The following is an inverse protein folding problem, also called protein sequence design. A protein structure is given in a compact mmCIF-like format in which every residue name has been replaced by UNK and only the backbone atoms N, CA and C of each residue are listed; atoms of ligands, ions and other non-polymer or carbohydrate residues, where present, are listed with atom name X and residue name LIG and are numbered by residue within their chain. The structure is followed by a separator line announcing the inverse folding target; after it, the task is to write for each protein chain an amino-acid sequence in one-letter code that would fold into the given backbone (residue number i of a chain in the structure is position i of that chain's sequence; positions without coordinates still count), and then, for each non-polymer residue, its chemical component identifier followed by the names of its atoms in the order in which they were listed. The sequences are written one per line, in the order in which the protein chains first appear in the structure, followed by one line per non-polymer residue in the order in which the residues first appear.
data_IF_834793794927
#
_entry.id   IF_834793794927
#
_cell.length_a   1.000
_cell.length_b   1.000
_cell.length_c   1.000
_cell.angle_alpha   90.00
_cell.angle_beta   90.00
_cell.angle_gamma   90.00
#
_symmetry.space_group_name_H-M   'P 1'
#
loop_
_entity.id
_entity.type
_entity.pdbx_description
1 polymer ?
#
# COMPACT_ATOMS: atom_id res chain seq x y z
N UNK A 1 0.20 -11.74 -4.66
CA UNK A 1 -1.30 -11.33 -5.55
C UNK A 1 -2.29 -11.27 -5.29
N UNK A 2 -3.01 -12.82 -4.70
CA UNK A 2 -4.37 -13.07 -4.70
C UNK A 2 -4.71 -12.37 -3.49
N UNK A 3 -4.40 -12.28 -2.41
CA UNK A 3 -4.44 -11.58 -1.39
C UNK A 3 -5.07 -9.70 -1.33
N UNK A 4 -4.10 -9.28 -1.92
CA UNK A 4 -4.22 -7.75 -2.09
C UNK A 4 -5.22 -7.36 -2.99
N UNK A 5 -5.53 -8.14 -4.50
CA UNK A 5 -6.67 -8.35 -5.14
C UNK A 5 -8.04 -8.18 -4.41
N UNK A 6 -7.81 -9.77 -3.39
CA UNK A 6 -8.96 -10.05 -2.78
C UNK A 6 -9.60 -8.20 -1.53
N UNK A 7 -8.55 -7.95 -0.72
CA UNK A 7 -8.67 -6.91 -0.12
C UNK A 7 -8.68 -5.38 -0.90
N UNK A 8 -8.33 -5.20 -2.04
CA UNK A 8 -8.86 -4.20 -2.49
C UNK A 8 -10.59 -4.13 -2.98
N UNK A 9 -10.71 -5.67 -3.58
CA UNK A 9 -12.18 -6.00 -3.76
C UNK A 9 -12.91 -5.56 -2.69
N UNK A 10 -12.55 -5.72 -1.42
CA UNK A 10 -13.14 -5.34 -0.18
C UNK A 10 -13.42 -4.19 0.02
N UNK A 11 -12.54 -3.25 0.03
CA UNK A 11 -12.04 -1.45 -0.40
C UNK A 11 -13.09 -1.21 -0.74
N UNK A 12 -13.27 -1.74 -2.37
CA UNK A 12 -14.39 -1.35 -3.27
C UNK A 12 -15.83 -1.37 -3.51
N UNK A 13 -15.86 -2.10 -2.64
CA UNK A 13 -17.29 -2.93 -2.51
C UNK A 13 -17.95 -2.21 -1.05
N UNK A 14 -17.05 -1.76 -0.24
CA UNK A 14 -17.71 -0.47 0.59
C UNK A 14 -17.71 0.69 0.20
N UNK A 15 -16.57 1.21 -0.70
CA UNK A 15 -17.22 2.62 -1.62
C UNK A 15 -18.06 2.39 -2.32
N UNK A 16 -18.90 1.70 -3.04
CA UNK A 16 -19.45 1.32 -3.65
C UNK A 16 -21.01 1.49 -2.87
N UNK A 17 -20.81 0.64 -1.94
CA UNK A 17 -21.95 0.39 -0.65
C UNK A 17 -22.18 1.89 0.14
N UNK A 18 -21.68 2.76 -0.03
CA UNK A 18 -21.29 4.51 0.42
C UNK A 18 -22.29 5.18 -0.40
N UNK A 19 -21.32 5.01 -1.91
CA UNK A 19 -22.78 5.51 -3.34
C UNK A 19 -23.71 5.33 -3.24
N UNK A 20 -24.19 3.99 -2.88
CA UNK A 20 -25.31 3.24 -3.31
C UNK A 20 -26.33 4.09 -1.90
N UNK A 21 -26.04 4.64 -0.98
CA UNK A 21 -26.70 5.16 0.17
C UNK A 21 -26.42 6.72 0.22
N UNK A 22 -25.86 7.58 -0.89
CA UNK A 22 -26.01 8.86 -1.23
C UNK A 22 -27.30 9.39 -1.71
N UNK A 23 -28.19 8.65 -3.04
CA UNK A 23 -29.55 9.15 -3.58
C UNK A 23 -30.76 8.94 -2.86
N UNK A 24 -30.44 7.93 -1.51
CA UNK A 24 -31.64 8.07 -0.83
C UNK A 24 -31.59 9.16 0.32
N UNK A 25 -30.18 9.72 0.57
CA UNK A 25 -29.49 10.83 1.98
C UNK A 25 -29.90 12.26 0.85
N UNK A 26 -29.63 12.20 -0.29
CA UNK A 26 -30.33 13.52 -1.05
C UNK A 26 -31.75 13.58 -0.99
N UNK A 27 -32.38 12.84 -1.58
CA UNK A 27 -33.76 12.65 -1.40
C UNK A 27 -34.36 13.18 -0.16
N UNK A 28 -33.80 12.35 0.76
CA UNK A 28 -34.55 12.61 2.13
C UNK A 28 -33.96 14.08 2.90
N UNK A 29 -32.52 14.85 2.35
CA UNK A 29 -32.79 16.34 2.85
C UNK A 29 -33.14 17.14 1.73
N UNK A 30 -33.70 16.48 0.36
CA UNK A 30 -34.05 17.52 -0.04
C UNK A 30 -35.80 17.51 0.07
N UNK A 31 -36.48 16.65 0.75
CA UNK A 31 -37.75 17.24 1.52
C UNK A 31 -37.84 18.05 2.38
N UNK A 32 -36.43 18.56 2.81
CA UNK A 32 -36.75 19.31 4.25
C UNK A 32 -35.65 20.59 4.03
N UNK A 33 -34.98 20.19 3.42
CA UNK A 33 -34.02 21.68 2.96
C UNK A 33 -33.96 21.90 1.52
N UNK A 34 -34.58 22.23 1.13
CA UNK A 34 -34.54 22.72 -0.73
C UNK A 34 -34.13 24.04 -0.64
N UNK A 35 -33.81 24.45 0.18
CA UNK A 35 -33.24 25.60 -0.39
C UNK A 35 -31.56 25.50 -0.36
N UNK A 36 -30.87 24.11 -0.15
CA UNK A 36 -29.37 24.22 0.27
C UNK A 36 -29.26 23.03 -1.71
N UNK A 37 -29.96 24.10 -2.38
CA UNK A 37 -29.35 22.93 -3.74
C UNK A 37 -28.07 23.25 -3.88
N UNK A 38 -27.16 24.20 -3.44
CA UNK A 38 -25.40 24.16 -4.02
C UNK A 38 -24.76 22.94 -3.09
N UNK A 39 -25.61 22.86 -2.09
CA UNK A 39 -24.89 21.55 -1.25
C UNK A 39 -25.33 20.49 -1.76
N UNK A 40 -27.04 20.28 -1.84
CA UNK A 40 -26.98 18.90 -2.70
C UNK A 40 -26.39 18.60 -4.21
N UNK A 41 -26.27 19.80 -5.09
CA UNK A 41 -25.70 19.17 -6.31
C UNK A 41 -24.19 18.92 -5.90
N UNK A 42 -23.25 19.65 -5.23
CA UNK A 42 -21.95 18.78 -4.44
C UNK A 42 -22.13 17.96 -4.14
N UNK A 43 -22.52 17.25 -3.86
CA UNK A 43 -22.97 16.09 -3.24
C UNK A 43 -22.84 15.08 -4.54
N UNK A 44 -24.26 15.55 -5.06
CA UNK A 44 -24.62 14.74 -6.43
C UNK A 44 -23.10 14.76 -7.50
N UNK A 45 -22.56 15.68 -7.71
CA UNK A 45 -21.84 15.42 -8.38
C UNK A 45 -19.89 14.99 -7.85
N UNK A 46 -20.02 14.74 -6.35
CA UNK A 46 -18.90 14.36 -5.68
C UNK A 46 -18.76 12.58 -5.95
N UNK A 47 -20.43 12.13 -5.39
CA UNK A 47 -20.87 11.02 -5.74
C UNK A 47 -20.73 10.37 -7.58
N UNK A 48 -20.94 11.18 -8.59
CA UNK A 48 -20.75 11.36 -9.54
C UNK A 48 -19.63 10.93 -10.22
N UNK A 49 -18.58 11.92 -10.00
CA UNK A 49 -16.79 11.44 -9.79
C UNK A 49 -16.22 9.96 -9.02
N UNK A 50 -16.75 9.86 -8.26
CA UNK A 50 -16.66 9.06 -7.11
C UNK A 50 -16.71 7.60 -7.68
N UNK A 51 -18.09 7.42 -8.17
CA UNK A 51 -18.18 6.48 -9.26
C UNK A 51 -17.82 6.08 -11.18
N UNK A 52 -17.66 6.98 -11.11
CA UNK A 52 -17.03 7.13 -12.66
C UNK A 52 -15.54 6.19 -12.78
N UNK A 53 -15.19 6.52 -11.40
CA UNK A 53 -13.37 5.76 -11.67
C UNK A 53 -13.49 4.74 -11.58
N UNK A 54 -13.56 3.26 -12.26
CA UNK A 54 -13.86 2.33 -12.32
C UNK A 54 -12.16 1.84 -12.28
N UNK A 55 -11.92 0.84 -11.04
CA UNK A 55 -10.45 0.68 -10.49
C UNK A 55 -10.61 -0.84 -9.99
N UNK A 56 -10.61 -1.71 -11.51
CA UNK A 56 -10.11 -2.72 -11.69
C UNK A 56 -9.48 -3.26 -10.95
N UNK A 57 -9.22 -4.79 -10.53
CA UNK A 57 -8.35 -5.16 -10.08
C UNK A 57 -6.68 -5.36 -10.54
N UNK A 58 -6.79 -4.90 -12.18
CA UNK A 58 -5.86 -4.83 -13.47
C UNK A 58 -5.26 -3.29 -13.00
N UNK A 59 -5.70 -2.72 -12.80
CA UNK A 59 -6.05 -1.06 -12.22
C UNK A 59 -4.77 -0.94 -11.17
N UNK A 60 -4.97 -1.93 -9.86
CA UNK A 60 -4.09 -1.81 -8.87
C UNK A 60 -2.36 -1.69 -9.11
N UNK A 61 -2.45 -1.56 -10.29
CA UNK A 61 -0.65 -1.91 -10.81
C UNK A 61 -0.60 -0.36 -11.56
N UNK A 62 -1.18 0.82 -11.70
CA UNK A 62 -1.83 2.07 -12.08
C UNK A 62 -1.53 3.03 -10.90
N UNK A 63 -0.77 3.83 -9.98
CA UNK A 63 -0.58 4.55 -9.29
C UNK A 63 -1.30 5.78 -8.96
N UNK A 64 -1.29 6.42 -10.92
CA UNK A 64 -2.32 7.77 -11.25
C UNK A 64 -3.52 7.22 -10.86
N UNK A 65 -4.31 6.03 -11.43
CA UNK A 65 -5.30 5.85 -11.17
C UNK A 65 -5.90 5.85 -9.38
N UNK A 66 -5.14 4.93 -9.09
CA UNK A 66 -5.60 5.23 -7.95
C UNK A 66 -5.22 6.87 -6.98
N UNK A 67 -4.47 7.44 -6.78
CA UNK A 67 -4.26 8.75 -6.36
C UNK A 67 -6.01 9.55 -7.06
N UNK A 68 -6.53 9.23 -8.47
CA UNK A 68 -7.54 10.04 -8.99
C UNK A 68 -8.86 9.23 -8.37
N UNK A 69 -8.63 7.77 -8.00
CA UNK A 69 -9.53 7.15 -7.10
C UNK A 69 -9.52 7.76 -5.85
N UNK A 70 -9.17 8.00 -4.77
CA UNK A 70 -8.57 8.35 -3.73
C UNK A 70 -8.91 9.74 -3.29
N UNK A 71 -8.21 10.91 -4.39
CA UNK A 71 -9.12 12.21 -4.11
C UNK A 71 -10.81 12.18 -4.99
N UNK A 72 -11.35 11.10 -5.57
CA UNK A 72 -12.27 11.54 -5.80
C UNK A 72 -13.43 11.03 -4.60
N UNK A 73 -12.80 9.72 -3.97
CA UNK A 73 -13.51 9.35 -2.31
C UNK A 73 -13.25 10.38 -1.40
N UNK A 74 -12.36 11.35 -1.44
CA UNK A 74 -12.32 12.80 -0.27
C UNK A 74 -13.11 13.53 -0.35
N UNK A 75 -13.16 13.60 -2.13
CA UNK A 75 -14.07 14.93 -2.37
C UNK A 75 -15.42 14.41 -1.83
N UNK A 76 -15.66 13.41 -2.29
CA UNK A 76 -17.16 12.78 -1.80
C UNK A 76 -17.26 13.47 -0.19
N UNK A 77 -16.15 12.34 0.61
CA UNK A 77 -16.29 12.55 2.41
C UNK A 77 -16.35 14.19 2.17
N UNK A 78 -15.31 15.05 1.97
CA UNK A 78 -16.18 16.32 2.12
C UNK A 78 -17.22 16.83 1.96
N UNK A 79 -17.48 16.28 0.11
CA UNK A 79 -18.87 16.76 0.41
C UNK A 79 -20.33 16.48 1.45
N UNK A 80 -20.07 15.45 1.72
CA UNK A 80 -20.74 14.66 2.76
C UNK A 80 -20.52 15.19 3.98
N UNK A 81 -19.47 15.90 4.33
CA UNK A 81 -19.05 16.81 5.85
C UNK A 81 -20.19 17.71 5.72
N UNK A 82 -20.28 18.46 4.84
CA UNK A 82 -20.62 19.98 4.70
C UNK A 82 -22.01 19.34 4.77
N UNK A 83 -22.64 18.17 3.90
CA UNK A 83 -23.84 18.37 3.86
C UNK A 83 -24.27 17.67 5.54
N UNK A 84 -24.19 17.15 6.69
CA UNK A 84 -24.24 17.13 7.83
C UNK A 84 -24.22 18.11 8.65
N UNK A 85 -23.28 19.33 8.32
CA UNK A 85 -23.75 20.37 9.38
C UNK A 85 -24.27 21.09 8.55
N UNK A 86 -24.91 21.20 7.69
CA UNK A 86 -26.31 22.09 6.73
C UNK A 86 -27.81 21.17 7.83
N UNK A 87 -27.58 20.07 8.31
CA UNK A 87 -28.10 18.93 8.80
C UNK A 87 -28.45 19.47 9.68
N UNK A 88 -27.54 20.17 10.59
CA UNK A 88 -27.63 20.30 12.03
C UNK A 88 -28.43 21.89 11.80
N UNK A 89 -28.30 22.34 10.90
CA UNK A 89 -29.60 23.68 10.96
C UNK A 89 -30.80 23.37 10.30
N UNK A 90 -30.94 22.52 10.53
CA UNK A 90 -32.53 21.84 10.09
C UNK A 90 -33.13 20.65 10.92
N UNK A 91 -33.81 21.21 12.40
CA UNK A 91 -34.25 19.95 13.20
C UNK A 91 -35.20 18.68 12.94
N UNK A 92 -35.76 19.12 12.00
CA UNK A 92 -37.27 18.32 11.33
C UNK A 92 -35.83 17.23 11.11
N UNK A 93 -35.21 17.76 9.72
CA UNK A 93 -34.47 16.51 9.19
C UNK A 93 -33.60 15.77 10.39
N UNK A 94 -32.77 16.60 11.12
CA UNK A 94 -31.79 16.14 12.70
C UNK A 94 -32.37 14.85 13.05
N UNK A 95 -34.04 15.09 13.22
CA UNK A 95 -35.04 14.37 14.31
C UNK A 95 -35.19 12.83 13.34
N UNK A 96 -35.51 13.13 11.96
CA UNK A 96 -36.36 12.33 11.11
C UNK A 96 -34.98 10.88 11.00
N UNK A 97 -36.10 9.74 11.25
CA UNK A 97 -35.75 8.25 11.33
C UNK A 97 -35.20 7.68 10.03
N UNK A 98 -35.66 8.22 9.04
CA UNK A 98 -34.48 7.82 7.72
C UNK A 98 -33.45 8.21 7.70
N UNK A 99 -33.12 9.63 7.83
CA UNK A 99 -32.05 10.55 7.73
C UNK A 99 -31.05 9.58 8.99
N UNK A 100 -31.40 9.70 10.04
CA UNK A 100 -30.63 8.96 11.04
C UNK A 100 -30.05 7.75 10.94
N UNK A 101 -30.94 6.71 10.68
CA UNK A 101 -30.60 5.49 9.71
C UNK A 101 -29.60 5.61 8.91
N UNK A 102 -29.85 6.34 7.35
CA UNK A 102 -28.87 6.76 7.03
C UNK A 102 -27.41 7.04 7.18
N UNK A 103 -27.58 7.95 7.94
CA UNK A 103 -25.98 8.65 8.82
C UNK A 103 -25.38 7.51 9.61
N UNK A 104 -26.33 6.64 10.41
CA UNK A 104 -25.92 5.40 10.75
C UNK A 104 -25.08 4.30 9.63
N UNK A 105 -25.69 4.11 9.28
CA UNK A 105 -25.21 3.41 7.81
C UNK A 105 -23.72 3.79 7.31
N UNK A 106 -23.89 5.06 6.89
CA UNK A 106 -22.99 6.05 6.42
C UNK A 106 -21.77 5.74 6.68
N UNK A 107 -21.46 6.46 8.38
CA UNK A 107 -20.90 6.27 9.39
C UNK A 107 -20.22 4.48 9.50
N UNK A 108 -20.85 3.53 9.55
CA UNK A 108 -20.83 2.20 9.44
C UNK A 108 -19.83 1.80 8.55
N UNK A 109 -20.24 2.71 7.25
CA UNK A 109 -19.47 2.17 6.21
C UNK A 109 -18.33 2.74 6.07
N UNK A 110 -18.08 4.42 6.41
CA UNK A 110 -16.59 5.00 6.86
C UNK A 110 -16.01 4.02 7.61
N UNK A 111 -16.44 3.60 8.65
CA UNK A 111 -15.27 2.85 9.64
C UNK A 111 -14.87 1.27 8.77
N UNK A 112 -15.91 1.05 8.42
CA UNK A 112 -15.28 -0.40 7.84
C UNK A 112 -14.15 -0.31 6.18
N UNK A 113 -14.70 1.00 5.76
CA UNK A 113 -13.40 1.47 4.52
C UNK A 113 -12.37 2.22 5.71
N UNK A 114 -12.09 2.31 6.55
CA UNK A 114 -10.76 2.41 7.25
C UNK A 114 -10.44 1.07 7.57
N UNK A 115 -11.13 0.28 8.03
CA UNK A 115 -10.46 -0.63 8.37
C UNK A 115 -9.85 -1.96 7.01
N UNK A 116 -11.16 -1.86 5.90
CA UNK A 116 -10.52 -2.29 4.69
C UNK A 116 -9.14 -2.08 3.79
N UNK A 117 -9.19 -0.14 4.27
CA UNK A 117 -7.99 0.85 3.40
C UNK A 117 -6.65 0.13 4.34
N UNK A 118 -7.20 -0.22 5.66
CA UNK A 118 -5.66 -0.86 6.60
C UNK A 118 -4.94 -2.27 6.20
N UNK A 119 -6.55 -3.32 6.42
CA UNK A 119 -6.06 -4.41 5.59
C UNK A 119 -5.27 -4.52 4.13
N UNK A 120 -5.81 -3.78 3.14
CA UNK A 120 -5.08 -3.73 1.50
C UNK A 120 -3.72 -2.88 1.92
N UNK A 121 -3.41 -2.22 3.11
CA UNK A 121 -2.32 -1.65 3.21
C UNK A 121 -1.40 -2.76 3.56
N UNK A 122 -1.50 -3.35 4.77
CA UNK A 122 -1.02 -4.74 4.99
C UNK A 122 -0.51 -5.68 4.49
N UNK A 123 -1.49 -5.82 3.36
CA UNK A 123 -1.29 -7.11 2.57
C UNK A 123 -0.31 -6.28 1.31
N UNK A 124 -0.01 -5.38 1.08
CA UNK A 124 0.78 -5.07 0.21
C UNK A 124 2.21 -4.87 0.68
N UNK A 125 1.96 -4.42 2.22
CA UNK A 125 2.92 -4.68 2.72
C UNK A 125 4.11 -6.07 2.67
N UNK A 126 3.21 -7.34 3.28
CA UNK A 126 3.39 -7.97 2.72
C UNK A 126 4.00 -8.70 2.00
N UNK A 127 3.54 -8.23 0.29
CA UNK A 127 3.32 -8.82 -0.62
C UNK A 127 4.55 -7.89 -0.96
N UNK A 128 5.21 -6.63 -0.19
CA UNK A 128 6.44 -6.17 -1.32
C UNK A 128 7.50 -6.75 -0.21
N UNK A 129 7.53 -7.13 1.14
CA UNK A 129 8.47 -7.75 2.14
C UNK A 129 8.72 -9.43 1.62
N UNK A 130 7.54 -10.40 1.55
CA UNK A 130 7.76 -11.34 0.56
C UNK A 130 8.54 -11.28 -1.00
N UNK A 131 8.63 -10.27 -1.29
CA UNK A 131 9.54 -10.05 -2.67
C UNK A 131 10.52 -9.48 -2.16
N UNK A 132 11.35 -9.54 -1.30
CA UNK A 132 12.45 -8.39 -1.22
C UNK A 132 13.15 -9.53 0.16
N UNK A 133 12.57 -10.45 1.17
CA UNK A 133 13.43 -11.08 1.52
C UNK A 133 13.23 -12.48 0.43
N UNK A 134 14.67 -12.95 0.52
CA UNK A 134 14.53 -13.71 -0.55
C UNK A 134 14.10 -15.55 -0.15
N UNK A 135 13.97 -16.41 -1.00
CA UNK A 135 14.10 -16.73 -2.49
C UNK A 135 13.41 -16.52 -3.60
N UNK A 136 12.82 -14.64 -3.34
CA UNK A 136 12.10 -14.80 -4.77
C UNK A 136 13.29 -14.15 -5.32
N UNK A 137 14.85 -13.50 -5.15
CA UNK A 137 15.23 -12.87 -5.76
C UNK A 137 15.95 -14.47 -7.00
N UNK A 138 16.18 -15.03 -6.54
CA UNK A 138 17.15 -16.34 -7.17
C UNK A 138 16.44 -16.99 -8.02
N UNK A 139 14.87 -16.97 -7.98
CA UNK A 139 14.07 -17.54 -9.00
C UNK A 139 13.56 -17.17 -10.01
N UNK A 140 13.75 -15.91 -9.99
CA UNK A 140 13.35 -14.70 -11.40
C UNK A 140 14.34 -14.55 -11.82
N UNK A 141 15.86 -15.08 -11.42
CA UNK A 141 16.66 -15.10 -12.85
C UNK A 141 17.36 -16.42 -13.53
N UNK A 142 16.37 -16.98 -12.30
CA UNK A 142 16.37 -18.68 -13.20
C UNK A 142 15.37 -19.24 -13.73
N UNK A 143 14.22 -18.44 -13.88
CA UNK A 143 13.04 -19.29 -14.37
C UNK A 143 12.23 -17.99 -15.78
N UNK A 144 12.36 -17.09 -15.33
CA UNK A 144 11.15 -15.73 -16.12
C UNK A 144 12.17 -14.71 -16.47
N UNK A 145 13.33 -14.44 -17.07
CA UNK A 145 13.96 -13.34 -18.38
C UNK A 145 13.20 -12.36 -18.67
N UNK A 146 11.64 -12.90 -18.88
CA UNK A 146 11.55 -11.59 -20.20
C UNK A 146 10.19 -10.55 -19.45
N UNK A 147 10.18 -10.49 -18.53
CA UNK A 147 9.44 -9.03 -18.35
C UNK A 147 9.78 -8.56 -17.27
N UNK A 148 9.75 -6.71 -18.00
CA UNK A 148 10.10 -5.78 -17.94
C UNK A 148 9.93 -5.01 -16.32
N UNK A 149 11.28 -4.26 -15.54
CA UNK A 149 10.63 -3.37 -14.27
C UNK A 149 10.00 -2.54 -14.41
N UNK A 150 9.18 -2.33 -13.81
CA UNK A 150 8.69 -0.79 -13.92
C UNK A 150 9.09 -0.05 -12.60
N UNK A 151 9.61 1.02 -13.06
CA UNK A 151 10.08 2.36 -11.83
C UNK A 151 9.62 2.76 -10.76
N UNK A 152 10.55 2.56 -9.42
CA UNK A 152 9.74 3.42 -8.30
C UNK A 152 9.71 4.24 -8.18
N UNK A 153 9.11 5.11 -7.63
CA UNK A 153 8.98 6.27 -7.01
C UNK A 153 9.80 6.58 -5.71
N UNK A 154 10.95 7.47 -5.70
CA UNK A 154 11.66 7.65 -4.78
C UNK A 154 10.97 8.02 -3.81
N UNK A 155 11.22 7.64 -3.09
CA UNK A 155 10.50 8.30 -1.06
C UNK A 155 11.40 9.40 -0.86
N UNK A 156 11.39 10.47 -1.24
CA UNK A 156 12.39 11.38 -0.45
C UNK A 156 12.16 11.09 1.10
N UNK A 157 12.98 10.46 1.71
CA UNK A 157 13.18 10.39 3.27
C UNK A 157 14.58 10.75 3.60
N UNK A 158 14.19 12.20 3.74
CA UNK A 158 15.87 13.21 4.27
C UNK A 158 15.98 12.73 5.76
N UNK A 159 16.30 11.07 6.08
CA UNK A 159 17.30 10.86 6.99
C UNK A 159 17.84 9.35 6.77
N UNK A 160 18.09 9.29 5.61
CA UNK A 160 18.93 8.01 5.48
C UNK A 160 20.49 8.11 5.41
N UNK A 161 20.80 9.42 5.55
CA UNK A 161 22.24 9.97 5.37
C UNK A 161 23.55 9.68 6.66
N UNK A 162 23.20 8.61 7.68
CA UNK A 162 24.05 8.20 8.70
C UNK A 162 24.32 7.13 8.74
N UNK A 163 25.03 6.76 7.87
CA UNK A 163 26.04 5.15 8.07
C UNK A 163 27.28 5.83 9.10
N UNK A 164 27.60 4.65 10.22
CA UNK A 164 28.89 4.94 10.83
C UNK A 164 29.70 4.94 9.90
N UNK A 165 30.22 6.16 9.89
CA UNK A 165 31.79 6.31 9.29
C UNK A 165 33.04 5.51 10.03
N UNK A 166 33.55 4.50 9.38
CA UNK A 166 35.10 4.59 9.58
C UNK A 166 35.00 2.52 9.59
N UNK A 167 34.34 1.61 9.70
CA UNK A 167 35.08 0.38 9.62
C UNK A 167 34.57 -0.20 8.33
N UNK A 168 36.04 -1.08 8.00
CA UNK A 168 36.35 -1.48 7.23
C UNK A 168 35.08 -2.22 6.80
N UNK A 169 34.72 -2.76 5.21
CA UNK A 169 33.36 -3.70 5.25
C UNK A 169 33.63 -5.14 5.61
N UNK A 170 35.28 -5.50 5.35
CA UNK A 170 35.69 -6.65 5.88
C UNK A 170 35.48 -7.21 6.98
N UNK A 171 35.17 -6.02 8.46
CA UNK A 171 35.37 -5.86 9.87
C UNK A 171 33.44 -6.54 9.93
N UNK A 172 32.84 -5.55 9.61
CA UNK A 172 31.67 -5.80 9.46
C UNK A 172 30.94 -6.56 9.33
N UNK A 173 31.53 -7.64 8.23
CA UNK A 173 30.98 -8.65 7.85
C UNK A 173 31.01 -9.69 8.42
N UNK A 174 32.45 -9.94 9.27
CA UNK A 174 32.74 -11.08 10.28
C UNK A 174 32.11 -11.03 11.51
N UNK A 175 31.59 -9.94 12.24
CA UNK A 175 31.10 -9.52 13.09
C UNK A 175 29.66 -9.80 12.79
N UNK A 176 28.75 -9.49 12.26
CA UNK A 176 27.43 -9.72 11.43
C UNK A 176 27.20 -10.93 10.79
N UNK A 177 27.79 -12.17 10.39
CA UNK A 177 28.04 -13.88 10.65
C UNK A 177 27.85 -14.09 11.90
N UNK A 178 28.47 -13.31 13.26
CA UNK A 178 28.53 -14.06 13.97
C UNK A 178 27.75 -14.11 15.26
N UNK A 179 26.71 -12.71 14.86
CA UNK A 179 26.09 -12.22 15.81
C UNK A 179 24.75 -13.08 15.41
N UNK A 180 24.33 -12.89 13.75
CA UNK A 180 23.21 -13.68 13.33
C UNK A 180 23.52 -15.15 13.32
N UNK A 181 24.38 -15.89 13.72
CA UNK A 181 25.04 -17.63 13.38
C UNK A 181 24.41 -18.19 12.13
N UNK A 182 24.77 -17.23 10.94
CA UNK A 182 24.29 -17.66 9.77
C UNK A 182 25.28 -19.25 9.28
N UNK A 183 24.34 -19.81 9.41
CA UNK A 183 24.74 -21.36 9.06
C UNK A 183 24.36 -22.55 9.72
N UNK A 184 24.46 -24.03 9.43
CA UNK A 184 24.21 -24.85 10.13
C UNK A 184 25.14 -24.78 11.33
N UNK A 185 24.67 -25.19 12.61
CA UNK A 185 25.66 -25.38 13.64
C UNK A 185 26.61 -26.22 13.65
N UNK A 186 27.79 -26.25 13.33
CA UNK A 186 28.70 -26.90 13.72
C UNK A 186 28.63 -27.71 12.11
N UNK A 187 28.32 -26.75 10.87
CA UNK A 187 28.55 -27.13 9.58
C UNK A 187 29.38 -25.86 8.65
N UNK A 188 29.31 -24.63 9.40
CA UNK A 188 30.10 -23.33 8.92
C UNK A 188 29.87 -22.95 7.34
N UNK A 189 28.53 -23.18 6.89
CA UNK A 189 28.21 -23.78 5.42
C UNK A 189 27.55 -21.71 4.85
N UNK A 190 27.49 -21.13 6.26
CA UNK A 190 26.25 -19.57 5.73
C UNK A 190 27.83 -19.08 4.48
N UNK A 191 26.38 -18.21 4.18
CA UNK A 191 27.17 -17.20 2.68
C UNK A 191 26.31 -15.69 3.08
N UNK A 192 27.26 -14.96 3.18
CA UNK A 192 26.73 -13.23 3.53
C UNK A 192 26.96 -12.55 2.86
N UNK A 193 25.99 -11.98 1.70
CA UNK A 193 26.57 -11.05 0.85
C UNK A 193 26.19 -9.61 1.09
N UNK A 194 27.13 -8.24 1.45
CA UNK A 194 26.91 -7.30 2.05
C UNK A 194 26.74 -6.21 0.53
N UNK A 195 26.22 -4.91 0.58
CA UNK A 195 26.17 -4.18 -0.18
C UNK A 195 26.44 -3.48 0.10
N UNK A 196 27.32 -2.30 -0.05
CA UNK A 196 27.30 -0.72 0.83
C UNK A 196 26.91 -0.16 -0.80
N UNK A 197 26.21 0.07 -0.80
CA UNK A 197 25.56 1.23 -1.64
C UNK A 197 26.58 2.13 -1.81
N UNK A 198 26.96 3.33 -0.95
CA UNK A 198 27.62 4.63 -0.66
C UNK A 198 28.92 4.37 -1.10
N UNK A 199 29.67 3.30 -1.49
CA UNK A 199 30.81 2.73 -2.02
C UNK A 199 30.90 2.35 -3.26
N UNK A 200 29.71 1.55 -4.04
CA UNK A 200 29.47 1.16 -4.58
C UNK A 200 30.36 -0.08 -4.79
N UNK A 201 30.32 -1.26 -3.88
CA UNK A 201 31.07 -2.52 -3.48
C UNK A 201 30.14 -3.33 -2.87
N UNK A 202 30.54 -4.73 -3.71
CA UNK A 202 29.57 -5.73 -3.27
C UNK A 202 30.75 -6.94 -2.62
N UNK A 203 30.39 -7.51 -1.81
CA UNK A 203 31.48 -8.85 -1.19
C UNK A 203 30.40 -9.95 -0.82
N UNK A 204 30.49 -10.93 -1.11
CA UNK A 204 30.84 -12.30 -0.61
C UNK A 204 31.53 -12.73 0.41
N UNK A 205 31.10 -13.07 1.52
CA UNK A 205 31.76 -13.54 2.55
C UNK A 205 30.86 -14.99 2.56
N UNK A 206 31.82 -16.07 2.52
CA UNK A 206 31.47 -17.68 2.77
C UNK A 206 32.08 -17.94 4.10
N UNK A 207 31.94 -18.99 4.84
CA UNK A 207 31.95 -19.56 5.85
C UNK A 207 33.41 -20.58 5.29
N UNK A 208 33.86 -20.92 6.37
CA UNK A 208 35.11 -21.89 5.78
C UNK A 208 34.72 -23.24 5.94
N UNK A 209 33.72 -23.51 5.57
CA UNK A 209 32.96 -24.79 4.95
C UNK A 209 32.90 -24.77 4.08
N UNK A 210 32.96 -24.10 3.12
CA UNK A 210 32.66 -23.61 1.71
C UNK A 210 33.89 -23.38 0.72
N UNK A 211 35.03 -23.37 1.26
CA UNK A 211 36.51 -23.19 0.58
C UNK A 211 37.02 -24.39 -0.27
N UNK A 212 36.81 -24.94 -0.30
CA UNK A 212 36.58 -26.55 -1.14
C UNK A 212 35.61 -26.64 -2.43
N UNK A 213 35.02 -25.91 -3.11
CA UNK A 213 33.78 -26.35 -3.78
C UNK A 213 33.27 -24.83 -4.78
N UNK A 214 34.38 -23.58 -4.86
CA UNK A 214 34.06 -23.00 -5.86
C UNK A 214 36.13 -22.72 -6.02
N UNK A 215 36.05 -23.54 -7.21
CA UNK A 215 37.55 -23.18 -8.02
C UNK A 215 37.58 -21.92 -8.67
N UNK A 216 38.51 -21.04 -8.31
CA UNK A 216 38.75 -19.50 -8.57
C UNK A 216 38.61 -19.08 -10.19
N UNK A 217 38.38 -20.16 -10.97
CA UNK A 217 37.90 -20.30 -12.66
C UNK A 217 36.38 -19.25 -13.04
N UNK A 218 35.52 -19.70 -12.43
CA UNK A 218 34.23 -18.66 -11.74
C UNK A 218 34.14 -17.42 -11.40
N UNK A 219 34.78 -17.27 -11.03
CA UNK A 219 35.04 -15.43 -10.18
C UNK A 219 35.08 -14.34 -11.43
N UNK A 220 35.98 -14.74 -12.22
CA UNK A 220 35.94 -13.95 -13.51
C UNK A 220 34.21 -13.01 -14.51
N UNK A 221 33.59 -13.89 -13.80
CA UNK A 221 32.58 -13.43 -14.95
C UNK A 221 31.55 -12.84 -14.22
N UNK A 222 32.23 -12.12 -12.73
CA UNK A 222 31.43 -11.39 -12.22
C UNK A 222 32.65 -10.16 -11.88
N UNK A 223 32.60 -9.24 -12.97
CA UNK A 223 33.42 -7.91 -12.10
C UNK A 223 32.80 -7.29 -13.38
#
# INVERSE_FOLDING_TARGET
MPQVKAAWAQVQNQYQRRADLIPNLVETVKGYARQEQATLTAVIEARAKATSIKVDASTLDDPEKLRQFQAAQAQLGGALGRLMVVSERYPDLKSNQNFLALQSQLEGTENRIAVARKDFIAAVQRYNTEIRTFPGRLWHSVMYSDMPLRENFEATSADADKAPEGQAIEDYGYQLGRHWGIGQQGKDNGALLIVAPQERKLRIEVGYGLEGRLTDAQASVII
#
